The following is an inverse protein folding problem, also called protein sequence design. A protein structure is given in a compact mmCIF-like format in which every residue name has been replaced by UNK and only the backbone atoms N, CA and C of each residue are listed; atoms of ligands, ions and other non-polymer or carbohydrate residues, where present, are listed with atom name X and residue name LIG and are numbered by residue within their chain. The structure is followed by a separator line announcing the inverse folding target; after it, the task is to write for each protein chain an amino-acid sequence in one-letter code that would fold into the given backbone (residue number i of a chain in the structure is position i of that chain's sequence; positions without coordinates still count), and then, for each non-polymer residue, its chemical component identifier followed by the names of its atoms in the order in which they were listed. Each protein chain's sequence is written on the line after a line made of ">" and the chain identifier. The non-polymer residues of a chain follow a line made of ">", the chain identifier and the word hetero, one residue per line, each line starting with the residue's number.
data_IF_596411439273
#
_entry.id   IF_596411439273
#
_cell.length_a   1.000
_cell.length_b   1.000
_cell.length_c   1.000
_cell.angle_alpha   90.00
_cell.angle_beta   90.00
_cell.angle_gamma   90.00
#
_symmetry.space_group_name_H-M   'P 1'
#
loop_
_entity.id
_entity.type
_entity.pdbx_description
1 polymer ?
#
# COMPACT_ATOMS: atom_id res chain seq x y z
N UNK A 1 -13.58 -16.34 0.22
CA UNK A 1 -12.89 -16.31 1.48
C UNK A 1 -11.58 -14.75 1.44
N UNK A 2 -12.70 -14.00 2.11
CA UNK A 2 -11.73 -12.76 2.25
C UNK A 2 -10.58 -13.00 2.97
N UNK A 3 -9.55 -12.60 3.56
CA UNK A 3 -8.59 -13.00 4.62
C UNK A 3 -8.66 -11.55 4.90
N UNK A 4 -9.21 -11.23 5.75
CA UNK A 4 -9.80 -9.77 6.78
C UNK A 4 -8.04 -9.74 7.28
N UNK A 5 -7.17 -8.72 7.47
CA UNK A 5 -6.29 -8.48 8.26
C UNK A 5 -5.61 -7.56 7.40
N UNK A 6 -4.36 -7.22 8.43
CA UNK A 6 -3.24 -6.13 7.56
C UNK A 6 -2.54 -6.86 5.83
N UNK A 7 -2.35 -5.77 5.14
CA UNK A 7 -2.09 -6.01 3.69
C UNK A 7 -0.85 -6.58 3.78
N UNK A 8 0.16 -5.97 5.19
CA UNK A 8 1.35 -6.83 5.17
C UNK A 8 1.46 -8.10 5.89
N UNK A 9 0.72 -8.28 6.83
CA UNK A 9 0.61 -9.81 7.39
C UNK A 9 -0.01 -10.90 5.93
N UNK A 10 -0.78 -10.19 5.04
CA UNK A 10 -1.34 -11.02 3.77
C UNK A 10 0.08 -11.34 2.99
N UNK A 11 0.85 -10.46 2.66
CA UNK A 11 1.95 -10.53 1.79
C UNK A 11 3.05 -11.94 2.35
N UNK A 12 3.28 -11.24 3.73
CA UNK A 12 4.00 -12.52 4.51
C UNK A 12 3.71 -13.61 4.09
N UNK A 13 2.37 -14.17 4.50
CA UNK A 13 1.93 -15.23 4.36
C UNK A 13 1.78 -15.89 2.96
N UNK A 14 1.57 -14.82 1.67
CA UNK A 14 1.66 -15.62 0.77
C UNK A 14 2.98 -15.76 -0.06
N UNK A 15 4.20 -15.05 0.54
CA UNK A 15 5.46 -15.45 0.54
C UNK A 15 5.49 -16.97 1.08
N UNK A 16 5.62 -16.65 2.39
CA UNK A 16 6.38 -18.20 3.07
C UNK A 16 4.81 -19.42 2.55
N UNK A 17 3.76 -19.57 2.25
CA UNK A 17 3.19 -19.92 1.51
C UNK A 17 3.78 -20.39 -0.06
N UNK A 18 4.22 -19.32 -0.90
CA UNK A 18 5.07 -19.85 -2.11
C UNK A 18 6.56 -20.82 -2.26
N UNK A 19 7.10 -20.22 -1.08
CA UNK A 19 8.18 -20.33 -0.83
C UNK A 19 7.89 -22.76 0.10
N UNK A 20 7.14 -22.70 0.61
CA UNK A 20 7.18 -23.84 1.39
C UNK A 20 6.44 -24.63 0.18
N UNK A 21 5.70 -23.65 -0.93
CA UNK A 21 5.48 -24.95 -1.96
C UNK A 21 6.60 -25.42 -2.73
N UNK A 22 7.66 -24.19 -2.99
CA UNK A 22 8.35 -24.61 -3.49
C UNK A 22 9.83 -25.49 -3.45
N UNK A 23 9.55 -25.66 -1.84
CA UNK A 23 10.30 -26.64 -1.28
C UNK A 23 9.53 -28.07 -1.21
N UNK A 24 8.41 -28.66 -1.42
CA UNK A 24 7.85 -29.45 -1.41
C UNK A 24 8.15 -29.94 -2.60
N UNK A 25 8.04 -29.08 -4.03
CA UNK A 25 8.02 -29.39 -5.27
C UNK A 25 9.45 -29.97 -5.58
N UNK A 26 10.26 -29.45 -4.86
CA UNK A 26 11.67 -29.50 -4.90
C UNK A 26 11.89 -30.93 -4.61
N UNK A 27 11.79 -31.24 -3.36
CA UNK A 27 11.68 -32.78 -2.84
C UNK A 27 11.11 -33.80 -3.50
N UNK A 28 9.72 -33.29 -4.11
CA UNK A 28 8.91 -34.45 -4.25
C UNK A 28 9.63 -35.05 -5.75
N UNK A 29 9.81 -36.47 -5.45
CA UNK A 29 9.94 -37.29 -6.70
C UNK A 29 8.63 -37.62 -7.48
N UNK A 30 7.30 -37.29 -7.38
CA UNK A 30 6.49 -37.76 -7.88
C UNK A 30 6.14 -37.18 -9.37
N UNK A 31 5.46 -37.52 -10.14
CA UNK A 31 5.14 -37.10 -11.74
C UNK A 31 4.41 -35.87 -11.65
N UNK A 32 3.33 -35.79 -10.44
CA UNK A 32 2.72 -34.12 -10.46
C UNK A 32 4.16 -33.12 -9.80
N UNK A 33 4.68 -32.67 -10.53
CA UNK A 33 5.64 -31.76 -10.29
C UNK A 33 5.15 -30.30 -10.44
N UNK A 34 4.37 -29.43 -9.52
CA UNK A 34 4.08 -28.27 -10.35
C UNK A 34 5.61 -27.16 -10.42
N UNK A 35 5.59 -26.44 -11.91
CA UNK A 35 6.40 -25.97 -12.30
C UNK A 35 6.78 -24.93 -11.41
N UNK A 36 8.00 -24.17 -11.11
CA UNK A 36 8.13 -22.95 -10.68
C UNK A 36 8.06 -21.43 -11.16
N UNK A 37 7.76 -21.73 -12.69
CA UNK A 37 6.85 -20.35 -13.25
C UNK A 37 5.20 -20.30 -12.82
N UNK A 38 4.68 -21.50 -12.84
CA UNK A 38 3.24 -21.95 -12.67
C UNK A 38 3.45 -21.28 -11.04
N UNK A 39 4.56 -22.00 -9.95
CA UNK A 39 3.96 -21.47 -8.55
C UNK A 39 3.92 -19.73 -8.49
N UNK A 40 4.97 -19.56 -9.39
CA UNK A 40 5.06 -18.27 -9.31
C UNK A 40 3.82 -17.22 -10.04
N UNK A 41 3.73 -17.66 -10.95
CA UNK A 41 2.33 -17.06 -11.46
C UNK A 41 0.77 -16.87 -10.73
N UNK A 42 0.86 -18.46 -10.05
CA UNK A 42 -0.35 -18.65 -9.47
C UNK A 42 -0.18 -17.76 -7.80
N UNK A 43 1.12 -17.64 -7.40
CA UNK A 43 1.37 -16.65 -6.21
C UNK A 43 1.15 -14.87 -7.23
N UNK A 44 1.39 -14.46 -7.91
CA UNK A 44 1.33 -13.00 -8.33
C UNK A 44 0.06 -12.75 -8.94
N UNK A 45 -0.93 -14.16 -9.11
CA UNK A 45 -2.56 -13.85 -9.31
C UNK A 45 -3.43 -13.55 -7.71
N UNK A 46 -2.65 -14.58 -6.78
CA UNK A 46 -2.99 -14.69 -5.37
C UNK A 46 -2.71 -13.03 -4.83
N UNK A 47 -1.99 -12.36 -5.07
CA UNK A 47 -1.48 -11.08 -4.31
C UNK A 47 -1.86 -10.07 -5.23
N UNK A 48 -2.57 -10.40 -6.66
CA UNK A 48 -3.23 -9.21 -7.25
C UNK A 48 -4.87 -9.53 -6.56
N UNK A 49 -5.48 -10.40 -6.53
CA UNK A 49 -6.91 -10.42 -5.77
C UNK A 49 -6.90 -10.32 -4.07
N UNK A 50 -5.86 -11.24 -3.57
CA UNK A 50 -5.97 -10.90 -2.24
C UNK A 50 -6.11 -9.52 -1.12
N UNK A 51 -5.28 -8.49 -1.60
CA UNK A 51 -5.81 -7.57 -0.99
C UNK A 51 -7.34 -6.77 -0.77
N UNK A 52 -7.71 -6.90 -0.09
CA UNK A 52 -8.84 -6.04 -0.01
C UNK A 52 -9.43 -4.73 -0.60
N UNK A 53 -8.21 -3.92 0.35
CA UNK A 53 -8.50 -2.61 -0.68
C UNK A 53 -8.19 -2.30 -2.23
N UNK A 54 -9.12 -2.02 -2.83
CA UNK A 54 -9.10 -1.59 -4.21
C UNK A 54 -7.73 -0.56 -4.43
N UNK A 55 -7.58 0.49 -3.58
CA UNK A 55 -6.39 1.64 -3.98
C UNK A 55 -4.97 0.64 -3.62
N UNK A 56 -4.85 -0.16 -3.00
CA UNK A 56 -3.76 -1.05 -2.64
C UNK A 56 -3.21 -1.79 -3.66
N UNK A 57 -4.26 -2.67 -4.41
CA UNK A 57 -4.41 -2.93 -5.54
C UNK A 57 -3.89 -2.92 -6.26
N UNK A 58 -4.72 -1.27 -7.12
CA UNK A 58 -4.51 -0.47 -7.77
C UNK A 58 -2.83 -0.27 -8.15
N UNK A 59 -2.86 0.40 -7.21
CA UNK A 59 -0.47 0.43 -6.89
C UNK A 59 -0.29 -0.41 -6.97
N UNK A 60 -0.51 -1.73 -6.56
CA UNK A 60 0.45 -3.16 -6.42
C UNK A 60 0.44 -3.75 -8.38
N UNK A 61 -0.50 -3.84 -9.38
CA UNK A 61 -0.74 -4.07 -10.55
C UNK A 61 0.14 -3.83 -11.00
N UNK A 62 0.85 -2.51 -11.67
CA UNK A 62 2.60 -2.71 -12.57
C UNK A 62 3.53 -3.42 -11.89
N UNK A 63 3.62 -4.15 -10.97
CA UNK A 63 4.60 -4.69 -10.21
C UNK A 63 4.27 -6.34 -10.38
N UNK A 64 3.08 -6.84 -10.38
CA UNK A 64 2.45 -8.37 -10.41
C UNK A 64 2.79 -8.55 -11.90
N UNK A 65 2.64 -7.81 -13.28
CA UNK A 65 2.87 -8.25 -14.74
C UNK A 65 4.15 -8.31 -14.52
N UNK A 66 5.11 -8.26 -14.20
CA UNK A 66 6.55 -9.06 -14.12
C UNK A 66 7.01 -10.17 -13.32
N UNK A 67 6.92 -11.21 -13.99
CA UNK A 67 7.17 -12.78 -13.56
C UNK A 67 8.68 -12.94 -12.42
N UNK A 68 9.72 -11.99 -12.71
CA UNK A 68 10.82 -12.01 -11.99
C UNK A 68 11.20 -10.23 -11.08
N UNK A 69 9.95 -9.97 -10.81
CA UNK A 69 10.14 -9.01 -9.75
C UNK A 69 10.72 -9.75 -8.50
N UNK A 70 11.14 -8.78 -7.61
CA UNK A 70 11.91 -9.49 -6.28
C UNK A 70 11.19 -9.17 -4.91
N UNK A 71 11.24 -10.30 -4.27
CA UNK A 71 10.03 -10.09 -3.17
C UNK A 71 10.27 -8.86 -2.15
N UNK A 72 11.26 -8.46 -2.38
CA UNK A 72 11.57 -7.02 -1.59
C UNK A 72 10.99 -5.75 -2.37
N UNK A 73 11.19 -5.76 -3.38
CA UNK A 73 9.76 -5.33 -4.16
C UNK A 73 8.72 -5.06 -3.96
N UNK A 74 7.98 -6.18 -3.97
CA UNK A 74 6.75 -6.45 -3.28
C UNK A 74 6.41 -5.59 -2.05
N UNK A 75 7.04 -6.27 -0.85
CA UNK A 75 7.21 -5.29 0.13
C UNK A 75 7.38 -3.82 0.33
N UNK A 76 8.37 -3.38 -0.14
CA UNK A 76 8.46 -2.29 -0.76
C UNK A 76 7.42 -1.75 -0.97
N UNK A 77 6.77 -1.91 -2.18
CA UNK A 77 5.51 -1.18 -2.71
C UNK A 77 4.28 -1.41 -1.81
N UNK A 78 4.12 -2.54 -1.55
CA UNK A 78 3.01 -2.74 -0.54
C UNK A 78 3.11 -2.05 0.67
N UNK A 79 4.07 -1.31 1.68
CA UNK A 79 4.15 -0.76 1.75
C UNK A 79 3.39 0.81 2.04
N UNK A 80 4.37 0.85 0.63
CA UNK A 80 4.49 2.45 0.26
C UNK A 80 2.58 3.01 0.10
N UNK A 81 2.31 1.67 -0.73
CA UNK A 81 0.70 1.89 -0.65
C UNK A 81 -0.10 1.60 0.41
N UNK A 82 0.16 1.04 1.26
CA UNK A 82 -0.69 0.86 2.74
C UNK A 82 -0.14 2.70 3.50
N UNK A 83 0.59 2.82 3.47
CA UNK A 83 1.02 4.86 3.97
C UNK A 83 0.50 5.33 3.32
N UNK A 84 0.30 5.38 2.10
CA UNK A 84 -0.39 6.65 0.96
C UNK A 84 -1.75 6.41 1.45
N UNK A 85 -2.15 5.29 1.23
CA UNK A 85 -3.49 4.96 1.68
C UNK A 85 -4.24 5.44 3.13
N UNK A 86 -3.31 5.31 4.32
CA UNK A 86 -3.31 5.28 5.41
C UNK A 86 -3.48 7.39 5.77
N UNK A 87 -2.94 7.90 5.08
CA UNK A 87 -2.34 9.46 4.73
C UNK A 87 -3.89 9.92 4.24
N UNK A 88 -4.47 9.30 2.86
CA UNK A 88 -5.61 9.96 2.32
C UNK A 88 -6.44 9.80 3.41
N UNK A 89 -6.83 8.63 3.94
CA UNK A 89 -7.74 8.38 4.99
C UNK A 89 -7.61 9.61 6.17
N UNK A 90 -6.40 9.63 6.78
CA UNK A 90 -6.22 10.62 7.46
C UNK A 90 -6.59 12.36 7.04
N UNK A 91 -6.17 12.55 6.26
CA UNK A 91 -6.19 13.78 5.67
C UNK A 91 -8.18 14.34 5.37
N UNK A 92 -8.94 12.95 4.85
CA UNK A 92 -10.80 13.27 4.33
C UNK A 92 -10.99 13.42 5.83
N UNK A 93 -10.73 12.37 7.06
CA UNK A 93 -10.92 12.67 8.33
C UNK A 93 -10.76 14.07 8.88
N UNK A 94 -9.78 14.48 8.70
CA UNK A 94 -9.24 15.91 9.33
C UNK A 94 -10.23 17.27 8.27
N UNK A 95 -10.53 16.72 7.43
CA UNK A 95 -10.99 17.77 6.95
C UNK A 95 -12.47 18.38 7.85
N UNK A 96 -12.20 19.49 8.31
CA UNK A 96 -13.57 20.11 8.77
C UNK A 96 -14.51 20.53 7.98
N UNK A 97 -15.69 20.03 8.61
CA UNK A 97 -17.00 20.27 7.49
C UNK A 97 -16.97 21.61 7.70
N UNK A 98 -16.88 22.15 6.40
CA UNK A 98 -17.45 23.18 6.24
C UNK A 98 -18.53 23.47 5.72
N UNK A 99 -19.72 24.16 6.94
CA UNK A 99 -20.92 24.18 6.48
C UNK A 99 -21.20 25.00 5.21
N UNK A 100 -20.82 24.75 3.94
CA UNK A 100 -21.33 25.82 3.33
C UNK A 100 -22.93 26.04 2.96
N UNK A 101 -23.09 27.44 3.78
CA UNK A 101 -24.32 27.86 3.34
C UNK A 101 -24.13 28.98 1.93
N UNK A 102 -24.72 27.98 0.80
CA UNK A 102 -25.12 28.64 -0.08
C UNK A 102 -25.64 29.64 -0.02
N UNK A 103 -25.15 30.69 -0.13
CA UNK A 103 -26.07 31.81 -0.37
C UNK A 103 -25.12 32.28 -2.26
N UNK A 104 -25.50 32.49 -3.07
CA UNK A 104 -24.49 32.28 -4.57
C UNK A 104 -23.96 33.63 -4.46
N UNK A 105 -22.88 33.67 -4.36
CA UNK A 105 -22.02 34.76 -5.63
C UNK A 105 -20.03 34.05 -5.05
N UNK A 106 -19.51 34.18 -6.50
CA UNK A 106 -18.61 34.19 -6.82
C UNK A 106 -17.29 34.62 -6.10
N UNK A 107 -16.35 33.87 -6.40
CA UNK A 107 -14.58 33.86 -6.81
C UNK A 107 -13.91 32.36 -6.47
N UNK A 108 -13.45 32.43 -7.16
CA UNK A 108 -12.14 31.31 -7.63
C UNK A 108 -10.88 31.96 -7.43
N UNK A 109 -10.47 32.04 -6.18
CA UNK A 109 -8.97 32.16 -6.31
C UNK A 109 -8.40 31.88 -4.52
N UNK A 110 -7.59 31.49 -4.06
CA UNK A 110 -6.30 31.62 -4.26
C UNK A 110 -5.26 30.25 -4.24
N UNK A 111 -4.46 29.60 -5.05
CA UNK A 111 -2.98 28.99 -4.80
C UNK A 111 -2.19 30.31 -3.64
N UNK A 112 -1.39 29.48 -2.81
CA UNK A 112 -0.26 29.01 -2.50
C UNK A 112 0.47 29.18 -1.07
N UNK A 113 1.61 28.12 -0.80
CA UNK A 113 2.53 28.23 0.65
C UNK A 113 2.58 29.64 1.21
N UNK A 114 2.59 29.15 2.22
CA UNK A 114 3.49 29.92 3.15
C UNK A 114 3.45 29.01 4.55
N UNK A 115 4.57 28.35 5.22
CA UNK A 115 4.59 28.20 6.68
C UNK A 115 5.92 27.31 7.05
N UNK A 116 6.98 28.40 6.78
CA UNK A 116 8.20 27.92 7.17
C UNK A 116 8.67 29.53 7.33
N UNK A 117 8.18 29.98 9.09
CA UNK A 117 8.98 30.95 9.51
C UNK A 117 8.25 30.85 10.78
N UNK A 118 7.47 30.09 11.71
CA UNK A 118 6.84 30.99 13.09
C UNK A 118 7.92 29.51 14.17
N UNK A 119 8.87 29.28 13.44
CA UNK A 119 9.80 28.50 14.69
C UNK A 119 11.03 29.34 15.21
N UNK A 120 11.17 30.28 15.01
CA UNK A 120 11.78 31.10 15.74
C UNK A 120 11.87 32.18 16.99
N UNK A 121 10.81 32.46 17.21
CA UNK A 121 10.27 33.21 18.26
C UNK A 121 9.76 31.93 19.23
N UNK A 122 9.78 31.05 19.31
CA UNK A 122 9.81 30.36 20.99
C UNK A 122 10.70 30.18 21.19
N UNK A 123 12.08 30.42 20.82
CA UNK A 123 13.64 29.55 21.18
C UNK A 123 13.92 30.65 22.52
N UNK A 124 13.43 31.73 21.93
CA UNK A 124 14.03 33.47 22.95
C UNK A 124 13.65 33.51 23.63
N UNK A 125 12.42 32.39 24.48
CA UNK A 125 11.45 33.02 25.67
C UNK A 125 11.71 31.93 26.56
N UNK A 126 12.81 31.04 26.78
CA UNK A 126 13.25 30.23 27.74
C UNK A 126 14.70 30.26 28.28
N UNK A 127 15.19 31.29 27.96
CA UNK A 127 16.33 31.62 28.52
C UNK A 127 16.26 33.17 29.48
N UNK A 128 15.47 33.06 30.84
CA UNK A 128 15.40 33.89 31.64
C UNK A 128 14.68 33.09 33.04
#
# INVERSE_FOLDING_TARGET
>A
MAIQGDPQVFLIRALDLRQKILFASDEDTSVLKYDKEHIQKLFLRTVETGPQDESIRAKLRPYLKDINVLDEDFIQQLNAAVSSESERCRKLKSQPKASLKVNGQTSLVSATSDTAKTLSDTVMAAIK
#
